data_IF_136192057691
#
_entry.id   IF_136192057691
#
_cell.length_a   1.000
_cell.length_b   1.000
_cell.length_c   1.000
_cell.angle_alpha   90.00
_cell.angle_beta   90.00
_cell.angle_gamma   90.00
#
_symmetry.space_group_name_H-M   'P 1'
#
loop_
_entity.id
_entity.type
_entity.pdbx_description
1 polymer ?
#
# COMPACT_ATOMS: atom_id res chain seq x y z
N UNK A 1 -18.40 -8.17 15.80
CA UNK A 1 -17.87 -9.99 15.93
C UNK A 1 -16.32 -9.67 16.27
N UNK A 2 -16.10 -10.41 17.84
CA UNK A 2 -14.89 -10.43 19.16
C UNK A 2 -13.76 -11.05 17.69
N UNK A 3 -12.84 -10.62 17.90
CA UNK A 3 -11.23 -11.31 17.63
C UNK A 3 -11.48 -12.21 19.14
N UNK A 4 -11.75 -13.75 18.76
CA UNK A 4 -11.52 -14.85 19.22
C UNK A 4 -9.63 -15.56 19.20
N UNK A 5 -8.67 -15.15 19.67
CA UNK A 5 -7.63 -16.31 19.97
C UNK A 5 -8.53 -16.89 20.63
N UNK A 6 -7.93 -18.75 20.59
CA UNK A 6 -8.48 -20.28 20.82
C UNK A 6 -7.29 -20.14 21.86
N UNK A 7 -6.84 -20.66 23.04
CA UNK A 7 -5.84 -21.29 23.33
C UNK A 7 -5.55 -22.96 23.17
N UNK A 8 -4.33 -23.09 22.47
CA UNK A 8 -4.40 -24.64 22.60
C UNK A 8 -3.77 -25.22 21.11
N UNK A 9 -4.21 -24.65 19.83
CA UNK A 9 -3.67 -25.25 19.05
C UNK A 9 -1.85 -24.32 18.33
N UNK A 10 -0.71 -25.23 18.60
CA UNK A 10 0.64 -25.26 18.52
C UNK A 10 1.25 -24.60 17.45
N UNK A 11 1.61 -23.11 16.98
CA UNK A 11 2.04 -22.87 15.36
C UNK A 11 1.22 -22.86 14.47
N UNK A 12 0.83 -21.22 14.09
CA UNK A 12 0.33 -20.47 12.71
C UNK A 12 -0.78 -19.83 12.70
N UNK A 13 -0.41 -18.63 13.28
CA UNK A 13 -1.95 -17.89 13.73
C UNK A 13 -1.97 -17.14 12.12
N UNK A 14 -3.27 -17.15 11.76
CA UNK A 14 -4.02 -16.84 10.35
C UNK A 14 -4.72 -15.68 11.32
N UNK A 15 -4.56 -14.43 11.04
CA UNK A 15 -5.05 -13.51 11.13
C UNK A 15 -6.69 -13.22 10.14
N UNK A 16 -7.66 -13.03 10.50
CA UNK A 16 -8.69 -13.18 9.94
C UNK A 16 -9.24 -11.56 9.81
N UNK A 17 -9.27 -11.04 8.67
CA UNK A 17 -9.59 -9.37 8.31
C UNK A 17 -11.20 -10.12 7.25
N UNK A 18 -11.97 -9.68 7.39
CA UNK A 18 -13.35 -9.38 6.61
C UNK A 18 -13.55 -7.96 5.84
N UNK A 19 -13.14 -7.86 5.52
CA UNK A 19 -13.40 -6.43 4.52
C UNK A 19 -14.87 -6.59 3.96
N UNK A 20 -15.55 -5.54 4.44
CA UNK A 20 -16.75 -5.41 3.76
C UNK A 20 -16.31 -3.99 2.46
N UNK A 21 -16.29 -4.42 1.36
CA UNK A 21 -16.14 -3.32 0.45
C UNK A 21 -17.15 -2.82 -0.04
N UNK A 22 -16.80 -1.23 0.21
CA UNK A 22 -17.49 -0.02 -0.58
C UNK A 22 -16.01 0.33 -1.51
N UNK A 23 -16.21 0.31 -2.83
CA UNK A 23 -15.55 1.40 -3.72
C UNK A 23 -15.83 2.70 -3.57
N UNK A 24 -14.97 3.13 -2.73
CA UNK A 24 -14.94 4.57 -2.94
C UNK A 24 -13.17 5.12 -2.57
N UNK A 25 -12.50 6.10 -2.73
CA UNK A 25 -10.85 6.16 -2.56
C UNK A 25 -10.84 6.10 -1.19
N UNK A 26 -9.86 4.61 -0.68
CA UNK A 26 -9.45 4.71 0.76
C UNK A 26 -8.38 5.94 0.95
N UNK A 27 -9.17 6.80 1.51
CA UNK A 27 -8.33 7.72 1.65
C UNK A 27 -7.05 7.31 3.17
N UNK A 28 -6.15 8.35 3.56
CA UNK A 28 -4.89 7.77 4.41
C UNK A 28 -5.38 8.83 5.56
N UNK A 29 -5.77 7.77 6.86
CA UNK A 29 -5.82 8.47 7.75
C UNK A 29 -5.80 7.90 9.50
N UNK A 30 -5.77 8.84 10.43
CA UNK A 30 -5.28 8.17 11.70
C UNK A 30 -6.74 8.18 12.39
N UNK A 31 -7.12 6.98 13.48
CA UNK A 31 -8.27 7.13 14.28
C UNK A 31 -7.61 6.25 15.64
N UNK A 32 -9.06 6.60 17.10
CA UNK A 32 -8.64 5.80 17.78
C UNK A 32 -9.13 4.80 18.51
N UNK A 33 -8.42 3.67 19.10
CA UNK A 33 -9.14 2.10 18.95
C UNK A 33 -10.27 2.76 20.16
N UNK A 34 -10.94 2.72 19.60
CA UNK A 34 -12.32 2.10 20.11
C UNK A 34 -12.90 0.55 19.96
N UNK A 35 -12.34 -0.12 20.06
CA UNK A 35 -12.63 -1.76 19.49
C UNK A 35 -12.53 -1.99 18.54
N UNK A 36 -12.14 -1.19 17.71
CA UNK A 36 -11.56 -1.99 16.61
C UNK A 36 -10.40 -3.03 15.83
N UNK A 37 -9.68 -2.93 16.75
CA UNK A 37 -8.43 -3.86 17.39
C UNK A 37 -8.59 -4.57 19.21
N UNK A 38 -7.41 -5.47 19.24
CA UNK A 38 -7.17 -5.51 20.38
C UNK A 38 -6.98 -4.37 21.74
N UNK A 39 -7.40 -4.40 22.60
CA UNK A 39 -7.27 -3.92 24.25
C UNK A 39 -6.38 -3.21 24.09
N UNK A 40 -4.90 -3.67 23.53
CA UNK A 40 -3.69 -2.67 23.61
C UNK A 40 -2.91 -1.85 22.83
N UNK A 41 -3.77 -2.03 21.82
CA UNK A 41 -4.36 -0.83 20.64
C UNK A 41 -4.25 0.20 20.78
N UNK A 42 -3.65 1.39 20.66
CA UNK A 42 -3.97 3.23 21.56
C UNK A 42 -5.19 3.62 20.40
N UNK A 43 -4.12 3.53 18.92
CA UNK A 43 -4.07 4.23 17.40
C UNK A 43 -4.32 3.17 16.32
N UNK A 44 -5.21 3.33 15.35
CA UNK A 44 -4.95 2.61 14.20
C UNK A 44 -4.88 3.54 12.82
N UNK A 45 -3.65 3.57 12.23
CA UNK A 45 -3.29 4.54 10.91
C UNK A 45 -3.55 3.62 9.87
N UNK A 46 -3.90 4.47 8.62
CA UNK A 46 -4.50 3.84 7.44
C UNK A 46 -3.94 4.69 6.11
N UNK A 47 -3.24 3.89 5.01
CA UNK A 47 -2.82 4.99 4.11
C UNK A 47 -3.65 4.39 2.61
N UNK A 48 -4.35 3.06 2.47
CA UNK A 48 -4.43 2.87 1.30
C UNK A 48 -3.73 1.23 0.66
N UNK A 49 -2.65 1.35 1.36
CA UNK A 49 -1.84 -0.13 0.99
C UNK A 49 -1.18 -0.88 2.79
N UNK A 50 -1.35 -0.14 3.65
CA UNK A 50 -0.65 -0.26 4.71
C UNK A 50 -1.86 -0.05 5.94
N UNK A 51 -2.02 -0.99 6.87
CA UNK A 51 -2.74 -0.70 8.24
C UNK A 51 -1.39 -0.67 9.11
N UNK A 52 -1.74 0.55 10.04
CA UNK A 52 -0.72 0.11 10.62
C UNK A 52 -1.51 -0.04 12.82
N UNK A 53 -1.80 -0.79 13.37
CA UNK A 53 -1.87 -0.90 15.19
C UNK A 53 -0.79 -0.20 15.93
N UNK A 54 -1.28 0.57 16.34
CA UNK A 54 -0.12 1.79 17.19
C UNK A 54 -0.51 1.70 18.55
N UNK A 55 1.04 1.40 18.92
CA UNK A 55 1.33 0.98 20.29
C UNK A 55 2.37 2.07 21.19
N UNK A 56 2.33 2.73 22.05
CA UNK A 56 3.79 3.65 22.56
C UNK A 56 4.64 2.40 21.86
N UNK A 57 4.85 1.46 22.17
CA UNK A 57 6.17 0.97 22.12
C UNK A 57 6.47 -0.14 20.91
N UNK A 58 5.52 0.12 20.34
CA UNK A 58 5.22 -1.15 19.13
C UNK A 58 4.30 -0.70 17.99
N UNK A 59 4.53 -0.77 16.90
CA UNK A 59 3.28 -0.53 15.56
C UNK A 59 3.62 -2.08 14.67
N UNK A 60 2.51 -2.89 14.80
CA UNK A 60 2.13 -3.60 14.07
C UNK A 60 2.01 -2.98 12.29
N UNK A 61 2.39 -3.38 11.38
CA UNK A 61 2.40 -3.19 10.09
C UNK A 61 1.78 -4.58 9.04
N UNK A 62 0.26 -4.40 8.76
CA UNK A 62 -0.23 -5.02 8.18
C UNK A 62 -0.34 -5.12 6.68
N UNK A 63 0.76 -5.87 5.73
CA UNK A 63 0.98 -5.76 4.53
C UNK A 63 -0.45 -6.56 4.12
N UNK A 64 -1.00 -6.15 3.04
CA UNK A 64 -2.19 -7.05 2.44
C UNK A 64 -1.10 -7.79 1.20
N UNK A 65 -0.80 -9.11 1.07
CA UNK A 65 -0.50 -9.42 0.50
C UNK A 65 -1.85 -9.97 -0.82
N UNK A 66 -1.42 -10.60 -1.67
CA UNK A 66 -2.24 -11.04 -3.26
C UNK A 66 -2.92 -12.31 -2.49
N UNK A 67 -4.77 -12.25 -2.79
CA UNK A 67 -5.65 -12.72 -2.37
C UNK A 67 -5.30 -14.39 -2.76
N UNK A 68 -5.72 -15.05 -1.94
CA UNK A 68 -6.06 -16.56 -2.36
C UNK A 68 -7.23 -16.29 -2.66
N UNK A 69 -8.27 -16.56 -3.76
CA UNK A 69 -9.28 -17.77 -4.04
C UNK A 69 -9.75 -19.47 -3.60
N UNK A 70 -9.43 -19.34 -2.45
CA UNK A 70 -10.41 -20.83 -2.03
C UNK A 70 -11.38 -21.18 -3.28
N UNK A 71 -11.24 -21.90 -3.76
CA UNK A 71 -12.93 -22.53 -4.61
C UNK A 71 -13.03 -23.31 -4.13
N UNK A 72 -13.58 -24.13 -2.74
CA UNK A 72 -14.39 -25.83 -2.39
C UNK A 72 -15.76 -25.46 -3.46
N UNK A 73 -15.44 -26.96 -3.72
CA UNK A 73 -16.34 -27.67 -4.32
C UNK A 73 -17.89 -27.18 -3.93
N UNK A 74 -18.77 -26.50 -4.65
CA UNK A 74 -20.20 -26.20 -4.26
C UNK A 74 -20.49 -24.82 -3.51
N UNK A 75 -19.62 -24.22 -2.82
CA UNK A 75 -19.44 -22.66 -2.35
C UNK A 75 -19.19 -21.55 -2.71
N UNK A 76 -19.68 -20.44 -2.60
CA UNK A 76 -19.54 -19.37 -2.98
C UNK A 76 -17.81 -18.69 -2.84
N UNK A 77 -16.85 -18.12 -3.58
CA UNK A 77 -15.94 -17.58 -3.07
C UNK A 77 -15.56 -16.85 -2.36
N UNK A 78 -14.93 -17.51 -1.23
CA UNK A 78 -14.17 -17.23 -0.23
C UNK A 78 -13.53 -16.10 -0.62
N UNK A 79 -12.97 -15.18 -1.08
CA UNK A 79 -11.74 -13.98 -1.08
C UNK A 79 -11.05 -13.99 0.27
N UNK A 80 -9.73 -14.54 0.50
CA UNK A 80 -8.37 -14.68 2.02
C UNK A 80 -7.65 -13.51 1.48
N UNK A 81 -8.23 -12.70 2.17
CA UNK A 81 -6.30 -11.83 2.44
C UNK A 81 -5.79 -12.62 2.89
N UNK A 82 -4.30 -12.71 2.67
CA UNK A 82 -3.37 -12.94 3.32
C UNK A 82 -2.74 -11.65 3.97
N UNK A 83 -1.97 -11.33 4.56
CA UNK A 83 -1.35 -9.96 5.14
C UNK A 83 -0.04 -10.73 5.91
N UNK A 84 1.10 -10.16 5.50
CA UNK A 84 2.21 -10.43 5.96
C UNK A 84 2.38 -9.10 7.04
N UNK A 85 2.67 -9.55 8.46
CA UNK A 85 3.07 -9.04 9.58
C UNK A 85 4.28 -8.56 9.72
N UNK A 86 4.60 -7.43 10.00
CA UNK A 86 5.94 -6.69 10.60
C UNK A 86 5.98 -6.02 11.72
N UNK A 87 6.21 -6.13 12.63
CA UNK A 87 6.37 -5.30 13.93
C UNK A 87 7.93 -4.66 13.92
N UNK A 88 7.41 -3.32 14.07
CA UNK A 88 8.46 -1.96 15.05
C UNK A 88 8.35 -2.36 16.53
N UNK A 89 9.33 -3.00 16.85
CA UNK A 89 8.98 -2.48 17.98
C UNK A 89 10.25 -1.98 18.95
N UNK A 90 9.64 -0.56 19.74
CA UNK A 90 10.70 -0.10 20.36
C UNK A 90 11.03 -0.74 21.36
N UNK A 91 12.20 -1.08 22.02
CA UNK A 91 13.15 -1.61 22.53
C UNK A 91 13.53 -0.71 24.30
N UNK A 92 12.99 -1.65 25.52
CA UNK A 92 13.07 -0.34 26.70
C UNK A 92 11.71 0.66 26.51
N UNK A 93 11.21 0.95 25.58
CA UNK A 93 9.94 1.68 25.96
C UNK A 93 9.10 1.58 26.16
N UNK A 94 8.29 2.74 27.01
CA UNK A 94 7.53 2.93 28.14
C UNK A 94 6.09 2.10 27.33
N UNK A 95 5.47 1.16 28.09
CA UNK A 95 4.02 0.42 27.45
C UNK A 95 3.32 1.08 27.42
N UNK A 96 3.02 2.05 28.40
CA UNK A 96 1.87 2.26 29.03
C UNK A 96 1.61 3.95 28.64
N UNK A 97 2.66 4.72 27.76
CA UNK A 97 2.64 6.00 27.30
C UNK A 97 1.31 6.08 26.89
N UNK A 98 0.24 7.45 26.80
CA UNK A 98 -1.03 7.55 26.18
C UNK A 98 -0.80 8.13 25.38
N UNK A 99 -1.70 8.02 24.12
CA UNK A 99 -1.97 8.49 22.70
C UNK A 99 -2.78 9.79 23.01
N UNK A 100 -2.17 10.72 22.85
CA UNK A 100 -2.98 11.99 22.43
C UNK A 100 -3.15 11.90 20.38
N UNK A 101 -4.31 12.81 20.37
CA UNK A 101 -4.77 12.94 19.09
C UNK A 101 -4.84 14.77 18.67
N UNK A 102 -4.53 14.92 17.23
CA UNK A 102 -4.23 15.98 16.69
C UNK A 102 -4.42 16.62 15.51
N UNK A 103 -4.82 17.66 14.95
CA UNK A 103 -5.17 18.21 13.57
C UNK A 103 -6.70 17.25 13.16
N UNK A 104 -7.52 17.40 14.07
CA UNK A 104 -8.81 16.68 13.26
C UNK A 104 -9.53 16.87 12.02
N UNK A 105 -9.95 16.01 11.51
CA UNK A 105 -10.76 15.69 10.25
C UNK A 105 -11.99 15.74 10.09
N UNK A 106 -12.65 16.76 9.46
CA UNK A 106 -14.09 16.41 8.99
C UNK A 106 -14.83 15.02 8.99
N UNK A 107 -13.48 14.45 8.44
CA UNK A 107 -14.05 12.62 8.28
C UNK A 107 -14.54 11.53 9.41
N UNK A 108 -14.80 10.86 9.57
CA UNK A 108 -15.55 10.11 10.60
C UNK A 108 -15.45 8.45 9.71
N UNK A 109 -14.79 7.41 11.03
CA UNK A 109 -15.23 5.73 10.61
C UNK A 109 -16.78 5.99 11.86
N UNK A 110 -17.34 5.14 10.81
CA UNK A 110 -18.85 4.54 11.95
C UNK A 110 -18.61 2.70 11.41
N UNK A 111 -18.42 2.54 12.85
CA UNK A 111 -18.64 0.66 13.21
C UNK A 111 -19.98 0.51 13.46
N UNK A 112 -20.52 -0.40 12.64
CA UNK A 112 -21.82 -0.78 13.32
C UNK A 112 -22.00 -2.18 14.28
N UNK A 113 -21.96 -2.25 15.39
CA UNK A 113 -21.84 -3.27 16.54
C UNK A 113 -22.92 -4.26 16.15
N UNK A 114 -23.46 -5.50 16.36
CA UNK A 114 -23.92 -6.30 16.17
C UNK A 114 -25.73 -5.96 15.74
N UNK A 115 -25.86 -6.58 15.21
CA UNK A 115 -27.69 -6.23 14.33
C UNK A 115 -28.84 -6.45 15.82
N UNK A 116 -28.64 -7.06 16.52
CA UNK A 116 -29.51 -7.20 17.77
C UNK A 116 -28.71 -6.30 18.93
N UNK A 117 -27.98 -5.51 18.84
CA UNK A 117 -27.49 -4.66 20.21
C UNK A 117 -28.22 -2.96 19.22
N UNK A 118 -29.60 -2.55 19.11
CA UNK A 118 -30.11 -1.16 19.17
C UNK A 118 -29.30 -0.39 17.98
N UNK A 119 -28.70 -0.84 17.39
CA UNK A 119 -27.72 0.05 16.12
C UNK A 119 -26.80 1.01 16.84
N UNK A 120 -26.30 0.88 17.76
CA UNK A 120 -24.90 1.66 18.80
C UNK A 120 -23.83 1.50 17.69
N UNK A 121 -23.68 2.86 16.89
CA UNK A 121 -22.84 3.16 16.07
C UNK A 121 -21.92 4.26 16.78
N UNK A 122 -20.31 3.46 16.76
CA UNK A 122 -19.34 4.22 17.13
C UNK A 122 -18.83 4.73 15.89
N UNK A 123 -19.00 6.43 16.32
CA UNK A 123 -18.77 7.25 15.12
C UNK A 123 -17.21 8.04 15.68
N UNK A 124 -16.24 7.54 14.93
CA UNK A 124 -14.50 7.96 15.48
C UNK A 124 -13.90 8.63 14.36
N UNK A 125 -13.38 9.79 15.07
CA UNK A 125 -13.02 11.29 14.38
C UNK A 125 -11.57 10.90 13.43
N UNK A 126 -11.33 11.19 12.48
CA UNK A 126 -10.04 10.70 11.96
C UNK A 126 -9.61 12.11 12.17
N UNK A 127 -8.07 11.66 12.36
CA UNK A 127 -6.94 12.89 12.23
C UNK A 127 -5.53 12.76 11.68
N UNK A 128 -4.57 13.64 11.63
CA UNK A 128 -3.62 13.65 10.67
C UNK A 128 -2.31 13.17 12.04
N UNK A 129 -2.56 13.08 12.65
CA UNK A 129 -1.87 12.91 13.90
C UNK A 129 -2.05 12.70 15.22
N UNK A 130 -0.99 11.06 15.79
CA UNK A 130 -1.21 11.00 16.78
C UNK A 130 -0.12 10.95 17.67
N UNK A 131 0.48 11.40 18.76
CA UNK A 131 1.64 11.13 19.57
C UNK A 131 1.38 10.25 20.50
N UNK A 132 2.48 9.37 20.75
CA UNK A 132 2.84 8.66 22.33
C UNK A 132 3.82 9.35 23.12
N UNK A 133 3.52 10.16 24.07
CA UNK A 133 4.43 11.20 25.04
C UNK A 133 5.14 10.42 26.02
N UNK A 134 6.51 10.94 25.74
CA UNK A 134 7.48 10.09 26.75
C UNK A 134 7.85 8.01 26.74
N UNK A 135 7.71 7.96 25.51
CA UNK A 135 8.29 6.52 25.04
C UNK A 135 9.42 6.00 25.85
N UNK A 136 10.55 7.15 25.97
CA UNK A 136 11.26 7.26 26.22
C UNK A 136 11.83 8.52 27.56
N UNK A 137 12.86 8.98 28.43
CA UNK A 137 12.82 9.71 29.13
C UNK A 137 13.16 10.89 27.93
N UNK A 138 12.19 11.92 28.26
CA UNK A 138 12.31 13.39 26.94
C UNK A 138 12.18 13.12 25.55
N UNK A 139 11.79 12.17 25.10
CA UNK A 139 11.67 11.35 24.07
C UNK A 139 9.89 10.91 23.63
N UNK A 140 9.43 12.00 22.76
CA UNK A 140 8.07 11.23 21.96
C UNK A 140 8.15 10.77 20.67
N UNK A 141 7.15 10.10 20.60
CA UNK A 141 7.07 9.76 19.26
C UNK A 141 5.80 9.54 18.63
N UNK A 142 5.96 9.99 17.92
CA UNK A 142 4.67 11.04 16.74
C UNK A 142 4.67 10.32 15.32
N UNK A 143 3.23 9.77 15.07
CA UNK A 143 2.81 9.09 14.01
C UNK A 143 1.99 10.41 13.08
N UNK A 144 2.31 10.65 11.96
CA UNK A 144 1.75 12.36 11.02
C UNK A 144 1.55 11.54 9.90
N UNK A 145 0.55 12.05 9.05
CA UNK A 145 0.14 11.71 7.63
C UNK A 145 1.18 13.09 7.10
N UNK A 146 2.06 12.89 5.85
CA UNK A 146 2.64 13.75 5.44
C UNK A 146 2.83 13.44 3.82
N UNK A 147 1.71 14.01 2.65
CA UNK A 147 2.33 14.09 1.52
C UNK A 147 1.47 12.19 0.72
N UNK A 148 0.39 12.46 1.89
CA UNK A 148 -0.39 10.55 1.80
C UNK A 148 0.49 9.33 1.76
N UNK A 149 1.46 9.96 2.92
CA UNK A 149 2.44 8.51 3.43
C UNK A 149 2.19 8.90 5.13
N UNK A 150 2.19 7.82 5.72
CA UNK A 150 2.58 7.95 7.10
C UNK A 150 3.59 8.05 7.63
N UNK A 151 4.05 9.28 8.32
CA UNK A 151 5.61 8.81 8.63
C UNK A 151 5.72 8.91 10.24
N UNK A 152 6.66 8.66 10.97
CA UNK A 152 6.86 8.79 12.51
C UNK A 152 7.84 9.42 12.65
N UNK A 153 8.31 10.29 14.05
CA UNK A 153 9.27 11.17 14.16
C UNK A 153 9.72 10.64 15.62
N UNK A 154 10.96 10.82 16.06
CA UNK A 154 11.01 10.83 17.36
C UNK A 154 11.02 12.42 17.47
N UNK A 155 10.50 12.96 18.52
CA UNK A 155 10.99 14.47 19.25
C UNK A 155 10.98 14.44 20.89
N UNK A 156 12.97 14.97 20.29
CA UNK A 156 13.61 14.39 21.63
C UNK A 156 13.99 15.95 22.14
N UNK A 157 13.54 16.25 23.22
CA UNK A 157 13.86 17.32 24.17
C UNK A 157 15.07 17.76 24.62
N UNK A 158 15.31 19.22 25.13
CA UNK A 158 16.50 19.21 25.59
C UNK A 158 17.29 18.59 26.26
N UNK A 159 18.28 18.24 26.24
CA UNK A 159 18.83 17.37 27.40
C UNK A 159 18.70 15.70 27.73
N UNK A 160 17.54 15.13 26.70
CA UNK A 160 17.15 13.88 26.72
C UNK A 160 18.34 13.44 25.50
N UNK A 161 17.90 11.68 26.20
CA UNK A 161 19.45 10.96 25.40
C UNK A 161 18.96 10.35 24.21
N UNK A 162 19.19 10.70 22.83
CA UNK A 162 18.17 10.02 21.69
C UNK A 162 19.37 8.59 21.31
N UNK A 163 20.27 8.01 21.81
CA UNK A 163 21.04 7.18 21.95
C UNK A 163 20.25 5.97 22.71
N UNK A 164 19.04 5.87 23.52
CA UNK A 164 18.03 4.61 23.82
C UNK A 164 17.14 4.64 22.85
N UNK A 165 16.98 5.10 22.07
CA UNK A 165 16.01 4.78 21.03
C UNK A 165 16.55 3.96 20.11
N UNK A 166 16.24 2.45 20.33
CA UNK A 166 16.17 1.39 20.02
C UNK A 166 15.63 0.88 19.31
N UNK A 167 15.38 0.26 17.78
CA UNK A 167 14.07 -0.48 17.06
C UNK A 167 14.64 -1.50 16.53
N UNK A 168 13.76 -2.87 16.35
CA UNK A 168 14.18 -3.72 16.03
C UNK A 168 12.93 -4.21 14.83
N UNK A 169 12.73 -4.64 13.79
CA UNK A 169 11.85 -5.13 12.80
C UNK A 169 11.10 -6.43 12.28
N UNK A 170 10.48 -7.06 13.96
CA UNK A 170 10.35 -8.29 13.61
C UNK A 170 9.26 -8.76 12.06
N UNK A 171 10.14 -10.00 11.65
CA UNK A 171 9.04 -10.37 10.50
C UNK A 171 9.45 -10.45 9.32
N UNK A 172 10.82 -9.50 9.35
CA UNK A 172 11.32 -9.24 8.46
C UNK A 172 12.38 -10.27 8.02
N UNK A 173 12.42 -11.34 6.70
CA UNK A 173 13.45 -11.91 6.77
C UNK A 173 15.06 -11.98 6.30
N UNK A 174 15.18 -10.18 6.32
CA UNK A 174 16.96 -9.64 6.39
C UNK A 174 16.70 -8.44 6.96
N UNK A 175 17.10 -7.73 7.38
CA UNK A 175 17.52 -6.49 7.63
C UNK A 175 19.24 -6.13 7.38
N UNK A 176 18.90 -4.68 6.65
CA UNK A 176 20.59 -4.44 5.98
C UNK A 176 20.39 -2.79 6.10
N UNK A 177 21.96 -2.36 5.99
CA UNK A 177 22.36 -1.24 5.44
C UNK A 177 22.60 -1.09 4.26
N UNK A 178 21.95 -0.40 3.04
CA UNK A 178 22.51 0.17 1.64
C UNK A 178 23.32 1.27 1.66
N UNK A 179 24.16 0.93 0.76
CA UNK A 179 25.55 2.13 0.21
C UNK A 179 24.79 3.29 0.68
N UNK A 180 23.38 4.15 0.28
CA UNK A 180 22.76 5.18 0.66
C UNK A 180 22.80 5.48 2.14
N UNK A 181 23.00 4.42 3.24
CA UNK A 181 22.46 4.78 4.59
C UNK A 181 21.29 4.35 4.57
N UNK A 182 20.28 4.19 3.59
CA UNK A 182 18.95 3.37 3.87
C UNK A 182 19.09 2.07 4.63
N UNK A 183 18.03 2.15 5.82
CA UNK A 183 17.31 0.81 6.20
C UNK A 183 16.51 -0.26 5.34
N UNK A 184 16.88 -1.50 4.64
CA UNK A 184 16.39 -1.89 3.80
C UNK A 184 15.51 -3.77 4.16
N UNK A 185 14.61 -3.62 4.74
CA UNK A 185 13.87 -4.96 5.20
C UNK A 185 13.33 -5.87 4.22
N UNK A 186 13.49 -7.30 3.69
CA UNK A 186 13.21 -8.14 2.95
C UNK A 186 12.10 -8.65 3.82
N UNK A 187 10.73 -8.85 3.05
CA UNK A 187 9.67 -9.56 3.91
C UNK A 187 9.20 -10.04 2.93
N UNK A 188 9.26 -11.69 2.48
CA UNK A 188 8.37 -12.47 1.00
C UNK A 188 9.03 -11.53 0.10
N UNK A 189 8.54 -11.37 -0.93
CA UNK A 189 9.10 -10.66 -2.28
C UNK A 189 9.13 -9.30 -2.19
N UNK A 190 8.54 -8.57 -1.10
CA UNK A 190 8.37 -7.46 -0.74
C UNK A 190 9.78 -6.62 -0.02
N UNK A 191 10.41 -5.49 -0.44
CA UNK A 191 10.88 -4.56 0.26
C UNK A 191 9.98 -3.62 0.93
N UNK A 192 10.52 -3.11 2.35
CA UNK A 192 10.44 -2.23 3.12
C UNK A 192 11.91 -1.09 3.15
N UNK A 193 11.74 -0.06 2.71
CA UNK A 193 12.99 0.89 3.13
C UNK A 193 12.57 1.91 4.00
N UNK A 194 13.44 2.33 4.76
CA UNK A 194 13.52 3.12 5.68
C UNK A 194 14.59 4.10 4.89
N UNK A 195 14.28 5.18 4.38
CA UNK A 195 15.46 6.42 3.92
C UNK A 195 16.45 6.98 5.35
N UNK A 196 17.54 7.07 4.63
CA UNK A 196 18.19 7.41 6.30
C UNK A 196 17.97 9.01 6.73
N UNK A 197 17.86 8.72 8.53
CA UNK A 197 16.73 9.67 8.66
C UNK A 197 17.11 11.66 8.69
N UNK A 198 16.55 11.97 8.51
CA UNK A 198 15.94 13.76 8.05
C UNK A 198 16.03 14.16 9.38
N UNK A 199 17.66 14.61 10.50
CA UNK A 199 17.80 15.42 11.96
C UNK A 199 17.65 16.61 11.31
N UNK A 200 17.23 17.29 12.42
CA UNK A 200 17.37 18.85 12.53
C UNK A 200 16.55 19.11 14.19
N UNK A 201 17.39 20.45 13.98
CA UNK A 201 16.53 21.13 15.16
C UNK A 201 15.74 22.50 14.61
N UNK A 202 14.84 22.94 15.63
CA UNK A 202 13.86 24.15 15.60
C UNK A 202 14.62 25.30 15.91
N UNK A 203 15.09 26.08 15.41
CA UNK A 203 15.85 27.28 15.70
C UNK A 203 14.88 28.91 14.87
N UNK A 204 14.33 29.41 15.86
CA UNK A 204 13.69 30.68 15.36
C UNK A 204 12.45 30.24 14.33
N UNK A 205 11.76 29.06 14.30
CA UNK A 205 11.07 28.70 13.67
C UNK A 205 11.43 27.93 12.25
N UNK A 206 13.00 27.64 11.80
CA UNK A 206 13.70 27.21 10.99
C UNK A 206 14.54 25.89 11.18
N UNK A 207 14.15 25.16 10.28
CA UNK A 207 15.15 23.64 10.66
C UNK A 207 16.38 23.84 9.81
N UNK A 208 16.99 23.28 11.24
CA UNK A 208 18.68 23.16 11.02
C UNK A 208 19.10 22.10 10.64
N UNK A 209 19.63 21.24 9.54
CA UNK A 209 20.20 20.28 9.44
C UNK A 209 20.61 19.32 10.23
N UNK A 210 21.14 18.49 10.97
CA UNK A 210 21.90 18.26 12.04
C UNK A 210 22.22 16.27 11.50
N UNK A 211 23.61 16.17 10.78
CA UNK A 211 24.27 15.14 10.00
C UNK A 211 23.56 13.90 11.60
N UNK A 212 23.18 12.50 10.85
CA UNK A 212 23.28 11.39 11.48
C UNK A 212 22.99 10.14 10.59
N UNK A 213 22.83 8.95 10.79
CA UNK A 213 22.67 7.96 10.02
C UNK A 213 21.89 6.77 10.86
N UNK A 214 21.60 5.84 10.32
CA UNK A 214 21.12 4.66 11.23
C UNK A 214 22.38 4.01 11.78
N UNK A 215 22.32 3.11 12.61
CA UNK A 215 23.12 2.40 13.11
C UNK A 215 22.59 1.05 13.39
N UNK A 216 23.42 -0.12 12.62
CA UNK A 216 22.67 -1.31 12.84
C UNK A 216 23.34 -2.15 13.54
N UNK A 217 22.80 -2.58 14.25
CA UNK A 217 23.37 -3.71 15.27
C UNK A 217 22.77 -4.91 15.40
N UNK A 218 23.35 -6.06 15.18
CA UNK A 218 22.75 -7.23 14.56
C UNK A 218 21.05 -7.13 13.55
N UNK A 219 20.11 -7.26 14.93
CA UNK A 219 18.83 -7.32 14.50
C UNK A 219 18.12 -5.95 15.36
N UNK A 220 19.13 -4.82 15.88
CA UNK A 220 18.31 -4.05 16.67
C UNK A 220 18.82 -2.77 15.65
N UNK A 221 18.48 -1.66 15.64
CA UNK A 221 18.95 -0.17 15.13
C UNK A 221 18.45 0.56 15.90
N UNK A 222 19.03 1.83 15.81
CA UNK A 222 18.94 3.27 16.44
C UNK A 222 19.70 4.40 15.32
N UNK A 223 20.10 5.30 16.27
CA UNK A 223 20.60 6.55 15.51
C UNK A 223 21.66 7.19 15.69
N UNK A 224 22.81 7.67 15.24
CA UNK A 224 23.75 8.01 15.38
C UNK A 224 23.77 9.78 14.67
N UNK A 225 24.00 10.24 15.67
CA UNK A 225 24.11 11.97 15.72
C UNK A 225 25.48 12.59 15.76
N UNK A 226 25.50 13.52 15.00
CA UNK A 226 26.92 14.71 15.14
C UNK A 226 26.79 15.30 16.28
N UNK A 227 27.80 15.42 16.56
CA UNK A 227 27.93 16.39 17.39
C UNK A 227 26.98 17.55 17.83
N UNK A 228 26.26 17.89 18.85
CA UNK A 228 25.13 19.28 18.67
C UNK A 228 25.40 19.63 20.34
N UNK A 229 24.75 20.81 20.12
CA UNK A 229 24.00 21.72 21.45
C UNK A 229 22.77 20.52 22.36
N UNK A 230 23.58 20.11 23.24
CA UNK A 230 22.21 19.19 24.15
C UNK A 230 21.36 20.14 24.67
N UNK A 231 21.48 21.38 24.56
CA UNK A 231 20.35 22.21 25.38
C UNK A 231 19.53 22.72 24.15
N UNK A 232 19.56 22.18 22.91
CA UNK A 232 18.59 21.80 22.35
C UNK A 232 17.89 20.56 21.68
N UNK A 233 16.44 20.97 21.90
CA UNK A 233 15.33 20.15 21.21
C UNK A 233 16.02 19.72 20.02
N UNK A 234 15.74 18.49 19.01
CA UNK A 234 15.94 17.79 18.16
C UNK A 234 14.40 16.65 17.53
N UNK A 235 14.71 17.05 16.27
CA UNK A 235 13.85 16.00 15.71
C UNK A 235 14.40 14.84 14.82
N UNK A 236 14.18 13.49 14.82
CA UNK A 236 14.65 12.36 14.22
C UNK A 236 14.13 11.98 13.32
N UNK A 237 13.16 12.34 11.98
CA UNK A 237 12.72 12.25 10.73
C UNK A 237 12.67 10.63 9.91
N UNK A 238 12.52 9.25 10.11
CA UNK A 238 12.84 8.17 9.30
C UNK A 238 11.92 8.57 8.47
N UNK A 239 12.21 8.84 6.87
CA UNK A 239 10.77 8.48 6.29
C UNK A 239 10.75 6.40 5.45
N UNK A 240 9.54 6.25 5.86
CA UNK A 240 9.29 5.07 5.52
C UNK A 240 8.84 5.15 3.90
N UNK A 241 9.48 4.06 2.92
CA UNK A 241 9.17 3.74 1.89
C UNK A 241 9.19 2.25 1.71
N UNK A 242 7.47 2.17 0.89
CA UNK A 242 7.52 1.03 0.58
C UNK A 242 7.71 0.27 -0.78
N UNK A 243 7.95 -0.89 -1.50
CA UNK A 243 7.77 -1.23 -2.71
C UNK A 243 7.25 -2.27 -2.62
N UNK A 244 6.11 -2.51 -3.60
CA UNK A 244 5.75 -3.84 -4.07
C UNK A 244 5.14 -3.63 -5.44
N UNK A 245 4.67 -5.32 -5.72
CA UNK A 245 4.41 -5.64 -6.79
C UNK A 245 3.23 -5.64 -7.47
N UNK A 246 2.78 -5.28 -8.68
CA UNK A 246 1.49 -5.70 -9.64
C UNK A 246 1.59 -6.61 -10.09
N UNK A 247 1.22 -7.66 -9.59
CA UNK A 247 0.85 -9.43 -10.44
C UNK A 247 0.32 -10.14 -9.19
N UNK A 248 0.25 -10.96 -9.63
CA UNK A 248 -0.51 -12.56 -8.73
C UNK A 248 0.34 -13.41 -9.02
N UNK A 249 -0.53 -14.90 -8.98
CA UNK A 249 -0.03 -16.29 -9.16
C UNK A 249 0.51 -16.58 -10.49
N UNK A 250 -0.26 -15.92 -11.82
CA UNK A 250 0.20 -16.32 -12.59
C UNK A 250 1.12 -15.56 -13.31
N UNK A 251 1.29 -15.95 -14.78
CA UNK A 251 1.95 -14.44 -15.63
C UNK A 251 1.95 -13.05 -15.55
N UNK A 252 2.62 -12.11 -15.12
CA UNK A 252 1.97 -10.47 -15.28
C UNK A 252 3.06 -9.96 -15.83
N UNK A 253 3.15 -9.04 -16.87
CA UNK A 253 3.95 -8.09 -17.41
C UNK A 253 3.43 -6.90 -17.27
N UNK A 254 4.56 -5.68 -17.17
CA UNK A 254 4.28 -4.64 -17.11
C UNK A 254 4.49 -3.99 -18.76
N UNK A 255 3.82 -3.11 -19.91
CA UNK A 255 4.74 -3.25 -21.10
C UNK A 255 5.32 -1.36 -21.22
N UNK A 256 3.81 -0.77 -20.70
CA UNK A 256 4.28 0.71 -20.60
C UNK A 256 3.73 1.48 -19.81
N UNK A 257 4.38 2.76 -19.51
CA UNK A 257 4.12 3.00 -18.20
C UNK A 257 4.23 4.85 -18.73
N UNK A 258 2.85 5.49 -18.24
CA UNK A 258 2.80 7.40 -18.70
C UNK A 258 2.65 7.92 -17.28
N UNK A 259 2.60 9.24 -17.02
CA UNK A 259 2.27 10.39 -16.29
C UNK A 259 0.81 11.15 -16.80
N UNK A 260 -0.25 11.05 -15.60
CA UNK A 260 -1.72 11.78 -16.20
C UNK A 260 -1.05 13.08 -15.48
N UNK A 261 -2.34 14.20 -15.45
CA UNK A 261 -2.03 15.76 -15.19
C UNK A 261 -1.51 15.59 -13.86
N UNK A 262 -2.46 15.16 -12.88
CA UNK A 262 -2.59 14.89 -11.68
C UNK A 262 -1.32 14.31 -11.29
N UNK A 263 -0.23 13.86 -12.13
CA UNK A 263 1.12 13.57 -11.96
C UNK A 263 1.00 11.68 -11.16
N UNK A 264 0.22 11.21 -11.21
CA UNK A 264 -0.06 10.05 -11.29
C UNK A 264 0.96 8.65 -12.43
N UNK A 265 0.94 7.74 -11.93
CA UNK A 265 1.53 6.71 -13.12
C UNK A 265 0.56 6.16 -13.61
N UNK A 266 0.26 5.88 -14.59
CA UNK A 266 -0.52 4.76 -15.74
C UNK A 266 0.17 3.64 -16.24
N UNK A 267 -0.06 2.75 -15.92
CA UNK A 267 0.59 1.50 -16.71
C UNK A 267 -0.33 0.84 -17.20
N UNK A 268 0.37 0.14 -18.29
CA UNK A 268 -0.49 -1.06 -19.22
C UNK A 268 0.31 -2.01 -18.94
N UNK A 269 -0.05 -3.30 -19.56
CA UNK A 269 0.71 -4.94 -18.99
C UNK A 269 -0.58 -6.19 -19.83
N UNK A 270 0.14 -7.35 -19.63
CA UNK A 270 -0.98 -8.11 -19.46
C UNK A 270 -0.72 -9.18 -18.24
N UNK A 271 -1.84 -9.73 -17.87
CA UNK A 271 -2.17 -10.42 -16.82
C UNK A 271 -3.09 -12.13 -17.23
N UNK A 272 -2.01 -12.87 -16.81
CA UNK A 272 -3.12 -14.25 -16.90
C UNK A 272 -3.68 -14.30 -15.20
N UNK A 273 -3.06 -13.96 -13.86
CA UNK A 273 -3.02 -13.94 -12.84
C UNK A 273 -4.50 -13.58 -12.60
N UNK A 274 -5.49 -14.61 -11.99
CA UNK A 274 -6.89 -14.45 -11.56
C UNK A 274 -6.86 -13.83 -9.79
N UNK A 275 -6.07 -13.50 -9.38
CA UNK A 275 -5.81 -13.07 -8.09
C UNK A 275 -5.32 -11.96 -8.18
N UNK A 276 -4.15 -11.21 -9.33
CA UNK A 276 -4.08 -9.83 -9.11
C UNK A 276 -4.89 -8.79 -8.83
N UNK A 277 -4.76 -7.75 -7.66
CA UNK A 277 -5.57 -6.71 -7.51
C UNK A 277 -6.53 -5.82 -8.22
N UNK A 278 -7.47 -6.26 -8.05
CA UNK A 278 -8.57 -5.34 -8.66
C UNK A 278 -8.93 -6.55 -9.90
N UNK A 279 -8.46 -7.40 -9.92
CA UNK A 279 -8.78 -8.36 -11.60
C UNK A 279 -10.37 -8.28 -11.02
N UNK A 280 -11.37 -8.29 -12.55
CA UNK A 280 -12.28 -8.41 -12.52
C UNK A 280 -12.14 -10.27 -13.33
N UNK A 281 -13.14 -10.86 -13.95
CA UNK A 281 -12.76 -12.50 -14.52
C UNK A 281 -12.52 -12.11 -15.77
N UNK A 282 -11.18 -12.47 -15.55
CA UNK A 282 -10.36 -12.77 -16.78
C UNK A 282 -11.06 -13.79 -17.71
N UNK A 283 -11.38 -13.04 -19.10
CA UNK A 283 -11.98 -13.82 -20.27
C UNK A 283 -10.98 -14.78 -21.06
N UNK A 284 -10.30 -14.49 -21.04
CA UNK A 284 -9.08 -14.89 -22.03
C UNK A 284 -7.57 -15.79 -21.21
N UNK A 285 -6.80 -16.20 -22.16
CA UNK A 285 -5.74 -16.79 -21.78
C UNK A 285 -4.77 -15.82 -20.56
N UNK A 286 -4.16 -14.52 -21.33
CA UNK A 286 -4.10 -13.49 -20.76
C UNK A 286 -4.39 -11.79 -21.13
N UNK A 287 -5.41 -11.05 -20.21
CA UNK A 287 -6.01 -10.06 -21.05
C UNK A 287 -5.02 -8.61 -20.57
N UNK A 288 -5.30 -7.93 -21.28
CA UNK A 288 -4.88 -6.35 -21.20
C UNK A 288 -4.70 -5.83 -20.03
N UNK A 289 -4.29 -5.41 -18.94
CA UNK A 289 -4.70 -4.37 -17.63
C UNK A 289 -4.51 -3.00 -18.29
N UNK A 290 -4.89 -2.30 -17.48
CA UNK A 290 -4.49 -0.58 -17.12
C UNK A 290 -4.56 -0.08 -16.37
N UNK A 291 -4.28 0.04 -15.52
CA UNK A 291 -4.03 1.09 -13.71
C UNK A 291 -2.94 2.24 -13.48
N UNK A 292 -4.01 2.95 -12.80
CA UNK A 292 -3.26 4.30 -12.46
C UNK A 292 -2.98 3.76 -10.72
N UNK A 293 -1.68 4.46 -10.69
CA UNK A 293 -0.67 4.69 -9.34
C UNK A 293 -0.57 5.67 -9.04
N UNK A 294 -1.00 5.53 -7.58
CA UNK A 294 -0.34 6.91 -6.59
C UNK A 294 0.42 7.40 -7.01
N UNK A 295 1.24 8.64 -7.62
CA UNK A 295 2.34 9.40 -7.14
C UNK A 295 3.43 8.97 -6.06
N UNK A 296 2.45 9.19 -4.69
CA UNK A 296 2.72 9.80 -3.75
C UNK A 296 3.60 8.67 -2.93
N UNK A 297 2.03 7.72 -3.03
CA UNK A 297 2.35 6.27 -2.02
C UNK A 297 2.60 5.28 -2.62
N UNK A 298 2.48 4.73 -3.83
CA UNK A 298 2.29 3.98 -4.88
C UNK A 298 1.23 3.39 -4.84
N UNK A 299 0.13 3.40 -4.11
CA UNK A 299 -1.28 2.91 -3.83
C UNK A 299 -1.90 2.80 -5.65
N UNK A 300 -2.91 1.64 -5.76
CA UNK A 300 -3.41 1.23 -7.10
C UNK A 300 -4.69 1.71 -6.33
N UNK A 301 -4.72 3.19 -7.58
CA UNK A 301 -6.04 3.92 -7.73
C UNK A 301 -7.02 3.53 -8.10
N UNK A 302 -7.48 2.31 -9.52
CA UNK A 302 -8.04 1.34 -10.46
C UNK A 302 -7.07 0.36 -11.05
N UNK A 303 -7.47 -0.34 -11.42
CA UNK A 303 -7.42 -1.36 -12.67
C UNK A 303 -8.58 -1.61 -13.30
N UNK A 304 -7.78 -1.87 -14.64
CA UNK A 304 -9.17 -2.05 -15.59
C UNK A 304 -8.25 -3.50 -16.53
N UNK A 305 -9.07 -4.39 -16.92
CA UNK A 305 -8.67 -5.55 -17.59
C UNK A 305 -10.02 -5.32 -18.81
N UNK A 306 -9.29 -5.52 -20.25
CA UNK A 306 -10.14 -5.47 -21.40
C UNK A 306 -8.96 -6.55 -22.20
N UNK A 307 -10.07 -7.85 -22.87
CA UNK A 307 -9.43 -8.48 -23.22
C UNK A 307 -11.02 -9.79 -24.12
N UNK A 308 -10.81 -10.69 -24.97
CA UNK A 308 -12.38 -11.74 -25.23
C UNK A 308 -11.37 -13.06 -24.83
N UNK A 309 -12.09 -13.92 -25.57
CA UNK A 309 -11.74 -15.59 -25.42
C UNK A 309 -10.77 -16.16 -25.39
N UNK A 310 -9.35 -15.20 -25.97
CA UNK A 310 -7.89 -16.40 -26.12
C UNK A 310 -6.83 -15.14 -25.57
N UNK A 311 -5.90 -14.94 -26.11
CA UNK A 311 -5.00 -14.05 -25.62
C UNK A 311 -4.72 -12.52 -26.03
N UNK A 312 -4.72 -11.26 -25.32
CA UNK A 312 -4.73 -10.07 -25.64
C UNK A 312 -3.30 -9.54 -25.30
N UNK A 313 -2.78 -8.69 -25.88
CA UNK A 313 -1.12 -8.32 -25.49
C UNK A 313 -1.22 -6.90 -25.79
N UNK A 314 -0.48 -5.86 -24.75
CA UNK A 314 -0.61 -4.72 -25.07
C UNK A 314 1.04 -4.24 -24.97
N UNK A 315 0.85 -3.55 -25.86
CA UNK A 315 2.56 -3.04 -26.72
C UNK A 315 2.89 -1.67 -26.26
N UNK A 316 2.17 -0.62 -26.18
CA UNK A 316 2.73 0.47 -25.71
C UNK A 316 0.88 1.77 -25.33
N UNK A 317 1.44 2.31 -25.12
CA UNK A 317 0.54 3.57 -24.26
C UNK A 317 1.09 4.93 -24.23
N UNK A 318 -0.02 5.47 -24.60
CA UNK A 318 0.18 7.59 -24.41
C UNK A 318 -1.17 8.28 -23.84
N UNK A 319 -1.00 9.28 -23.20
CA UNK A 319 -2.55 10.09 -22.65
C UNK A 319 -2.17 11.03 -24.12
N UNK A 320 -3.90 11.57 -24.40
CA UNK A 320 -3.47 12.56 -25.10
C UNK A 320 -3.83 13.49 -24.53
N UNK A 321 -4.36 15.18 -25.46
CA UNK A 321 -4.18 16.35 -24.52
C UNK A 321 -5.77 16.48 -24.05
N UNK A 322 -6.50 15.12 -23.33
CA UNK A 322 -7.13 15.07 -22.75
C UNK A 322 -6.87 14.44 -21.37
N UNK A 323 -5.94 13.56 -21.40
CA UNK A 323 -5.25 13.10 -20.58
C UNK A 323 -6.35 11.39 -20.81
N UNK A 324 -6.83 11.33 -22.11
CA UNK A 324 -7.88 9.91 -22.04
C UNK A 324 -6.39 8.99 -22.87
N UNK A 325 -6.23 7.49 -22.09
CA UNK A 325 -5.28 6.57 -22.11
C UNK A 325 -5.39 5.98 -23.67
N UNK A 326 -4.81 6.20 -24.39
CA UNK A 326 -4.80 5.16 -25.79
C UNK A 326 -3.57 4.49 -25.62
N UNK A 327 -3.88 3.22 -25.65
CA UNK A 327 -2.93 1.89 -26.32
C UNK A 327 -3.33 1.69 -27.40
N UNK A 328 -1.93 0.50 -27.57
CA UNK A 328 -2.05 -0.65 -28.80
C UNK A 328 -1.47 -1.85 -28.36
N UNK A 329 -1.67 -2.74 -29.06
CA UNK A 329 -1.23 -3.71 -29.09
C UNK A 329 -1.90 -5.13 -30.00
N UNK A 330 -1.84 -6.36 -29.35
CA UNK A 330 -2.53 -7.30 -30.66
C UNK A 330 -3.28 -8.50 -30.32
N UNK A 331 -4.29 -9.01 -30.57
CA UNK A 331 -5.36 -9.99 -29.98
C UNK A 331 -5.53 -11.74 -30.76
N UNK A 332 -5.53 -12.08 -30.61
CA UNK A 332 -6.04 -13.66 -30.91
C UNK A 332 -7.52 -13.93 -31.01
N UNK A 333 -8.22 -13.02 -29.74
CA UNK A 333 -9.45 -13.21 -29.38
C UNK A 333 -10.31 -12.53 -30.31
N UNK A 334 -10.90 -13.38 -31.44
CA UNK A 334 -12.20 -13.31 -32.41
C UNK A 334 -13.31 -12.42 -31.98
N UNK A 335 -13.52 -12.16 -30.05
CA UNK A 335 -14.04 -11.49 -29.55
C UNK A 335 -13.76 -10.05 -28.63
N UNK A 336 -12.71 -9.82 -29.07
CA UNK A 336 -12.12 -8.55 -28.22
C UNK A 336 -13.53 -7.46 -28.31
N UNK A 337 -13.50 -7.00 -27.15
CA UNK A 337 -14.36 -5.53 -26.70
C UNK A 337 -14.10 -4.45 -28.51
N UNK A 338 -14.53 -4.71 -28.90
CA UNK A 338 -15.13 -3.08 -29.68
C UNK A 338 -16.15 -2.28 -29.44
N UNK A 339 -15.60 -0.87 -29.57
CA UNK A 339 -16.26 -0.18 -29.81
C UNK A 339 -15.81 1.26 -30.60
N UNK A 340 -16.92 1.79 -31.43
CA UNK A 340 -16.84 2.84 -32.48
C UNK A 340 -15.75 2.29 -33.44
N UNK A 341 -15.67 1.18 -33.67
CA UNK A 341 -14.33 0.21 -34.65
C UNK A 341 -14.75 0.83 -36.03
N UNK A 342 -13.09 1.15 -36.14
CA UNK A 342 -12.84 1.26 -37.42
C UNK A 342 -12.93 -0.39 -38.23
N UNK A 343 -12.60 -1.30 -37.67
CA UNK A 343 -13.09 -2.77 -38.03
C UNK A 343 -13.35 -3.31 -36.64
N UNK A 344 -14.57 -3.66 -36.94
CA UNK A 344 -15.45 -4.67 -35.43
C UNK A 344 -15.02 -6.36 -35.33
N UNK A 345 -14.30 -6.88 -36.90
CA UNK A 345 -14.05 -7.97 -36.62
C UNK A 345 -12.97 -7.83 -36.93
N UNK A 346 -12.70 -9.76 -35.88
CA UNK A 346 -10.80 -9.86 -36.33
C UNK A 346 -11.18 -11.28 -37.57
N UNK A 347 -9.74 -10.58 -38.13
CA UNK A 347 -9.67 -11.19 -40.01
C UNK A 347 -8.22 -11.69 -39.84
N UNK A 348 -7.66 -12.01 -38.68
CA UNK A 348 -6.35 -12.62 -38.76
C UNK A 348 -6.32 -13.87 -39.52
N UNK A 349 -5.00 -13.95 -39.80
CA UNK A 349 -5.15 -15.33 -41.27
C UNK A 349 -5.34 -17.03 -40.65
N UNK A 350 -6.54 -17.53 -41.10
CA UNK A 350 -7.01 -18.88 -40.82
C UNK A 350 -5.85 -19.86 -41.26
N UNK A 351 -4.36 -19.26 -41.43
CA UNK A 351 -3.40 -20.36 -41.96
C UNK A 351 -3.31 -21.15 -40.98
N UNK A 352 -3.31 -22.88 -40.64
CA UNK A 352 -3.05 -23.76 -39.44
C UNK A 352 -1.89 -24.18 -39.83
N UNK A 353 -0.83 -23.20 -40.51
CA UNK A 353 0.57 -23.90 -41.03
C UNK A 353 1.47 -22.80 -40.06
N UNK A 354 0.74 -21.46 -39.79
CA UNK A 354 1.64 -20.19 -39.43
C UNK A 354 1.54 -19.93 -38.09
N UNK A 355 0.46 -20.65 -37.11
CA UNK A 355 0.09 -21.24 -36.08
C UNK A 355 -0.42 -19.91 -34.94
N UNK A 356 -0.49 -18.61 -35.38
CA UNK A 356 -0.34 -17.65 -34.29
C UNK A 356 -1.65 -16.05 -35.12
N UNK A 357 -2.70 -16.24 -34.96
CA UNK A 357 -3.82 -15.83 -35.86
C UNK A 357 -4.09 -14.66 -34.79
N UNK A 358 -3.17 -13.34 -35.72
CA UNK A 358 -3.28 -11.74 -34.58
C UNK A 358 -3.79 -10.67 -35.55
N UNK A 359 -4.69 -9.91 -34.85
CA UNK A 359 -5.01 -8.84 -35.43
C UNK A 359 -3.89 -7.69 -34.58
N UNK A 360 -3.61 -6.76 -35.11
CA UNK A 360 -3.80 -5.17 -34.14
C UNK A 360 -4.71 -4.72 -33.17
N UNK A 361 -4.42 -4.59 -32.35
CA UNK A 361 -5.24 -3.17 -31.42
C UNK A 361 -5.38 -1.96 -31.12
N UNK A 362 -5.99 -1.10 -31.30
CA UNK A 362 -6.07 0.16 -31.22
C UNK A 362 -7.37 0.33 -30.14
N UNK A 363 -7.02 0.95 -28.70
CA UNK A 363 -8.14 1.13 -27.77
C UNK A 363 -7.86 2.29 -27.26
N UNK A 364 -8.57 2.87 -26.41
CA UNK A 364 -8.92 4.42 -25.86
C UNK A 364 -10.03 4.74 -24.57
N UNK A 365 -9.72 4.32 -23.68
CA UNK A 365 -10.17 5.10 -22.12
C UNK A 365 -9.98 6.38 -21.95
N UNK A 366 -11.39 6.62 -20.89
CA UNK A 366 -11.22 7.97 -20.49
C UNK A 366 -10.21 8.06 -19.35
N UNK A 367 -9.71 9.40 -18.86
CA UNK A 367 -8.72 9.76 -18.58
C UNK A 367 -8.85 9.02 -16.72
N UNK A 368 -10.24 8.52 -16.25
CA UNK A 368 -9.87 7.92 -15.18
C UNK A 368 -10.65 6.40 -15.19
N UNK A 369 -10.26 5.94 -16.35
CA UNK A 369 -10.55 4.41 -16.33
C UNK A 369 -11.87 4.08 -16.29
N UNK A 370 -12.64 4.89 -16.56
CA UNK A 370 -14.21 5.10 -16.10
C UNK A 370 -14.94 4.50 -17.20
N UNK A 371 -14.36 4.37 -18.61
CA UNK A 371 -15.20 3.94 -19.40
C UNK A 371 -14.20 3.71 -20.71
N UNK A 372 -14.51 3.23 -21.48
CA UNK A 372 -13.81 2.60 -23.29
C UNK A 372 -14.56 3.39 -23.96
N UNK A 373 -13.72 4.26 -24.53
CA UNK A 373 -13.84 5.40 -25.92
C UNK A 373 -14.18 5.11 -26.95
N UNK A 374 -13.62 4.35 -27.29
CA UNK A 374 -13.10 3.40 -28.64
C UNK A 374 -12.23 2.18 -28.63
N UNK A 375 -12.22 1.39 -29.60
CA UNK A 375 -11.41 0.10 -29.89
C UNK A 375 -11.60 -0.64 -31.20
N UNK A 376 -10.95 -0.85 -31.72
CA UNK A 376 -10.49 -1.64 -32.71
C UNK A 376 -9.62 -2.56 -33.01
N UNK A 377 -9.69 -3.42 -34.05
CA UNK A 377 -8.83 -4.43 -34.81
C UNK A 377 -8.49 -3.53 -35.73
N UNK A 378 -7.00 -4.33 -36.50
CA UNK A 378 -6.11 -3.73 -36.94
C UNK A 378 -5.76 -4.83 -37.99
N UNK A 379 -5.86 -5.86 -39.02
CA UNK A 379 -5.52 -6.57 -39.83
C UNK A 379 -5.80 -6.85 -41.25
#
# INVERSE_FOLDING_TARGET
MKLYLRPGVVASAVLWLIVATPAAAVGSWIEANAGQANGDVQAIARDGQLTMLLQSHRATLLLPLASEIAIADGEAPIKRMRAQRLELVLEDARPDAEASFSSPRTAVSRYFRDVSDDGAVAEIRHYDVVRFNEVYPGIDLVYRFRDGRIEYDFEVEANADPSVVRLRLDGSDNLVLDANGNLVASVGDATLTQRAPEIFTIEAGQRQPLAGEFVLTENTFGFALAAHDEDKALVIDPVIEFSGYLGGSGFDSGKDIARNPAGNLVITGESASLDIPGAGNLTGGQDIYIAEIDRNNGSLLWINFIGGSHDDFSDAMTLDSQGNIVAVGYTSSPDFPTLNAFQSNHVGSEDPAEGFDWDGLVFKFAADGSQLIFSTYYG
#
